data_IF_024638941686
#
_entry.id   IF_024638941686
#
_cell.length_a   1.000
_cell.length_b   1.000
_cell.length_c   1.000
_cell.angle_alpha   90.00
_cell.angle_beta   90.00
_cell.angle_gamma   90.00
#
_symmetry.space_group_name_H-M   'P 1'
#
loop_
_entity.id
_entity.type
_entity.pdbx_description
1 polymer ?
#
# COMPACT_ATOMS: atom_id res chain seq x y z
N UNK A 1 18.37 8.20 5.65
CA UNK A 1 16.99 8.25 4.49
C UNK A 1 17.52 7.39 3.24
N UNK A 2 16.76 6.12 3.05
CA UNK A 2 17.30 5.13 2.16
C UNK A 2 17.19 6.05 0.86
N UNK A 3 18.59 5.90 -0.19
CA UNK A 3 18.44 6.29 -1.31
C UNK A 3 18.13 4.82 -2.80
N UNK A 4 17.66 5.15 -3.55
CA UNK A 4 17.33 3.97 -4.35
C UNK A 4 17.17 5.10 -6.31
N UNK A 5 17.99 3.98 -6.74
CA UNK A 5 17.63 4.28 -8.44
C UNK A 5 16.89 3.69 -9.04
N UNK A 6 15.59 4.44 -9.46
CA UNK A 6 14.42 4.09 -10.59
C UNK A 6 15.37 3.36 -11.60
N UNK A 7 14.90 2.35 -12.22
CA UNK A 7 15.22 1.26 -13.16
C UNK A 7 15.02 2.80 -14.20
N UNK A 8 15.58 2.14 -15.68
CA UNK A 8 16.07 3.44 -16.52
C UNK A 8 14.13 3.57 -17.47
N UNK A 9 13.44 2.03 -17.23
CA UNK A 9 12.37 2.12 -17.73
C UNK A 9 11.39 3.72 -16.75
N UNK A 10 11.31 3.21 -15.45
CA UNK A 10 10.63 4.24 -14.24
C UNK A 10 11.59 5.49 -14.50
N UNK A 11 12.42 5.90 -14.85
CA UNK A 11 13.17 6.89 -14.82
C UNK A 11 12.34 7.99 -15.73
N UNK A 12 13.01 7.30 -17.05
CA UNK A 12 12.28 7.80 -18.53
C UNK A 12 10.92 8.31 -18.54
N UNK A 13 10.09 7.54 -17.45
CA UNK A 13 8.24 7.48 -17.27
C UNK A 13 8.29 8.74 -16.49
N UNK A 14 8.68 8.15 -15.18
CA UNK A 14 8.09 9.36 -14.01
C UNK A 14 8.78 10.29 -13.43
N UNK A 15 10.03 10.53 -13.90
CA UNK A 15 10.76 11.13 -13.32
C UNK A 15 9.92 13.33 -13.81
N UNK A 16 9.45 12.82 -15.30
CA UNK A 16 9.07 14.09 -15.29
C UNK A 16 7.75 14.59 -14.32
N UNK A 17 6.99 13.44 -14.55
CA UNK A 17 5.92 13.45 -13.56
C UNK A 17 5.80 13.98 -12.29
N UNK A 18 7.17 13.56 -11.33
CA UNK A 18 7.21 13.32 -9.98
C UNK A 18 7.88 15.09 -10.04
N UNK A 19 8.80 15.64 -11.02
CA UNK A 19 9.22 16.91 -10.64
C UNK A 19 7.70 18.07 -11.14
N UNK A 20 6.94 17.61 -11.57
CA UNK A 20 5.40 18.32 -12.08
C UNK A 20 4.47 18.52 -10.31
N UNK A 21 4.17 17.32 -10.02
CA UNK A 21 3.57 16.67 -9.10
C UNK A 21 4.30 17.51 -7.60
N UNK A 22 5.39 17.45 -7.81
CA UNK A 22 6.33 18.05 -6.40
C UNK A 22 6.69 19.62 -6.35
N UNK A 23 6.17 20.45 -7.64
CA UNK A 23 5.69 21.96 -8.15
C UNK A 23 4.46 22.13 -7.49
N UNK A 24 3.88 20.97 -7.93
CA UNK A 24 2.08 21.42 -7.70
C UNK A 24 1.38 21.42 -5.99
N UNK A 25 2.52 20.27 -5.36
CA UNK A 25 2.50 19.94 -4.13
C UNK A 25 3.01 21.16 -3.89
N UNK A 26 4.01 21.87 -3.67
CA UNK A 26 4.79 22.99 -2.94
C UNK A 26 3.81 24.07 -3.23
N UNK A 27 3.43 24.37 -4.28
CA UNK A 27 2.65 25.65 -4.49
C UNK A 27 1.05 25.54 -3.66
N UNK A 28 1.07 24.48 -3.28
CA UNK A 28 -0.61 24.21 -2.87
C UNK A 28 -0.55 24.07 -1.31
N UNK A 29 0.45 23.43 -0.71
CA UNK A 29 0.67 23.34 0.43
C UNK A 29 0.15 22.31 0.69
N UNK A 30 0.17 20.94 -0.25
CA UNK A 30 -0.48 19.99 -0.20
C UNK A 30 0.67 18.69 -0.08
N UNK A 31 0.36 17.94 1.04
CA UNK A 31 1.52 16.57 1.14
C UNK A 31 0.78 15.51 0.63
N UNK A 32 1.74 14.74 0.07
CA UNK A 32 0.72 13.34 -0.49
C UNK A 32 2.61 12.11 -0.11
N UNK A 33 1.78 10.78 -0.33
CA UNK A 33 3.09 9.73 -0.29
C UNK A 33 2.28 8.86 -1.30
N UNK A 34 3.41 8.12 -2.26
CA UNK A 34 3.37 7.22 -3.18
C UNK A 34 1.97 5.83 -2.81
N UNK A 35 1.33 5.51 -3.09
CA UNK A 35 0.86 4.30 -3.33
C UNK A 35 0.92 3.26 -4.05
N UNK A 36 -0.18 1.96 -4.29
CA UNK A 36 -0.10 0.99 -5.50
C UNK A 36 1.27 0.29 -5.77
N UNK A 37 1.04 0.51 -6.93
CA UNK A 37 2.53 -0.52 -7.71
C UNK A 37 3.81 0.08 -8.05
N UNK A 38 4.16 1.32 -7.78
CA UNK A 38 5.28 1.80 -8.05
C UNK A 38 5.72 1.89 -6.53
N UNK A 39 4.85 1.98 -5.33
CA UNK A 39 5.60 2.73 -4.30
C UNK A 39 6.10 1.08 -3.68
N UNK A 40 5.20 -0.21 -3.94
CA UNK A 40 5.89 -1.52 -4.04
C UNK A 40 6.65 -1.40 -4.71
N UNK A 41 7.17 -1.44 -5.99
CA UNK A 41 8.03 -1.59 -6.54
C UNK A 41 9.46 -0.99 -5.73
N UNK A 42 9.50 0.71 -5.15
CA UNK A 42 10.12 1.49 -4.68
C UNK A 42 11.09 0.46 -3.35
N UNK A 43 10.01 -0.34 -2.93
CA UNK A 43 9.56 -0.27 -1.54
C UNK A 43 10.46 -1.92 -1.50
N UNK A 44 9.81 -2.91 -2.44
CA UNK A 44 10.95 -4.01 -2.64
C UNK A 44 11.73 -3.92 -3.41
N UNK A 45 12.21 -2.86 -4.01
CA UNK A 45 13.95 -2.72 -4.24
C UNK A 45 14.85 -2.27 -3.40
N UNK A 46 14.36 -1.13 -2.54
CA UNK A 46 15.00 -0.97 -1.07
C UNK A 46 15.70 -2.27 0.05
N UNK A 47 15.13 -3.66 -0.61
CA UNK A 47 15.61 -5.18 -0.31
C UNK A 47 16.06 -5.89 -1.13
N UNK A 48 16.47 -4.93 -2.35
CA UNK A 48 17.18 -5.73 -3.29
C UNK A 48 16.24 -6.70 -4.26
N UNK A 49 14.85 -6.64 -4.02
CA UNK A 49 13.99 -7.20 -4.77
C UNK A 49 13.34 -6.73 -5.67
N UNK A 50 13.56 -7.24 -7.55
CA UNK A 50 12.91 -7.19 -8.34
C UNK A 50 11.50 -7.31 -8.50
N UNK A 51 10.17 -6.81 -9.09
CA UNK A 51 8.90 -7.30 -9.64
C UNK A 51 9.09 -7.37 -10.95
N UNK A 52 8.69 -8.21 -11.78
CA UNK A 52 8.91 -7.86 -13.42
C UNK A 52 7.62 -7.50 -13.96
N UNK A 53 7.08 -7.13 -12.90
CA UNK A 53 5.72 -6.31 -13.41
C UNK A 53 5.85 -4.95 -14.15
N UNK A 54 5.52 -4.32 -15.02
CA UNK A 54 5.52 -3.19 -15.33
C UNK A 54 4.34 -2.60 -15.27
N UNK A 55 4.57 -1.51 -13.98
CA UNK A 55 3.43 -0.82 -13.67
C UNK A 55 3.47 0.29 -14.82
N UNK A 56 1.74 1.10 -15.31
CA UNK A 56 1.71 2.04 -15.79
C UNK A 56 1.20 3.35 -15.33
N UNK A 57 0.38 3.01 -14.18
CA UNK A 57 -0.20 3.97 -13.46
C UNK A 57 0.64 4.76 -12.08
N UNK A 58 0.26 5.46 -12.12
CA UNK A 58 1.03 6.27 -10.71
C UNK A 58 -0.01 6.87 -10.04
N UNK A 59 -0.01 6.00 -8.45
CA UNK A 59 -0.94 6.79 -7.38
C UNK A 59 -0.57 7.31 -6.51
N UNK A 60 -1.14 7.96 -6.00
CA UNK A 60 -0.96 9.05 -4.97
C UNK A 60 -1.82 9.28 -3.98
N UNK A 61 -1.39 9.12 -2.93
CA UNK A 61 -2.46 9.25 -2.03
C UNK A 61 -2.53 11.23 -1.19
N UNK A 62 -3.27 11.83 -1.58
CA UNK A 62 -2.94 13.34 -1.16
C UNK A 62 -3.77 13.47 0.32
N UNK A 63 -3.10 14.02 0.80
CA UNK A 63 -3.87 15.04 2.27
C UNK A 63 -4.60 16.16 1.93
N UNK A 64 -5.54 15.99 2.01
CA UNK A 64 -6.22 17.29 1.36
C UNK A 64 -7.48 17.80 3.03
N UNK A 65 -7.59 19.18 3.33
CA UNK A 65 -8.50 19.43 4.52
C UNK A 65 -9.96 20.02 3.87
N UNK A 66 -9.94 20.32 2.78
CA UNK A 66 -11.23 20.42 2.14
C UNK A 66 -11.29 19.83 0.48
N UNK A 67 -12.60 19.23 0.13
CA UNK A 67 -12.65 19.88 -1.63
C UNK A 67 -12.10 20.96 -2.06
N UNK A 68 -12.31 22.11 -1.89
CA UNK A 68 -11.27 23.17 -3.03
C UNK A 68 -9.96 23.12 -2.14
N UNK A 69 -9.63 22.28 -1.57
CA UNK A 69 -7.87 22.40 -1.79
C UNK A 69 -7.18 21.06 -2.60
N UNK A 70 -8.81 20.13 -2.69
CA UNK A 70 -8.18 18.88 -3.67
C UNK A 70 -8.37 19.74 -5.13
N UNK A 71 -9.46 20.43 -5.28
CA UNK A 71 -9.67 21.01 -6.72
C UNK A 71 -8.70 21.69 -7.20
N UNK A 72 -7.40 22.61 -6.25
CA UNK A 72 -6.62 23.85 -6.10
C UNK A 72 -5.70 22.87 -6.39
N UNK A 73 -5.10 22.17 -6.08
CA UNK A 73 -4.03 20.91 -6.38
C UNK A 73 -4.42 20.70 -7.90
N UNK A 74 -5.42 19.90 -8.77
CA UNK A 74 -6.02 19.51 -9.95
C UNK A 74 -5.61 20.39 -10.72
N UNK A 75 -6.15 21.52 -10.80
CA UNK A 75 -6.29 22.60 -11.13
C UNK A 75 -4.61 23.70 -11.50
N UNK A 76 -3.95 23.12 -10.46
CA UNK A 76 -2.26 23.67 -10.84
C UNK A 76 -1.84 22.47 -11.40
N UNK A 77 -1.92 20.89 -11.50
CA UNK A 77 -1.34 20.59 -12.48
C UNK A 77 -2.22 20.52 -13.81
N UNK A 78 -3.26 20.91 -13.80
CA UNK A 78 -3.93 21.10 -15.41
C UNK A 78 -3.65 22.47 -15.98
N UNK A 79 -3.07 23.28 -15.51
CA UNK A 79 -2.31 24.13 -15.72
C UNK A 79 -1.25 24.17 -16.04
N UNK A 80 -0.45 23.00 -16.02
CA UNK A 80 1.29 22.39 -16.40
C UNK A 80 0.86 22.14 -17.89
N UNK A 81 1.71 21.68 -18.24
CA UNK A 81 2.10 20.69 -19.72
C UNK A 81 1.60 19.39 -19.48
N UNK A 82 1.35 18.95 -20.04
CA UNK A 82 1.00 17.46 -20.36
C UNK A 82 0.06 16.50 -19.31
N UNK A 83 -0.53 17.44 -18.71
CA UNK A 83 -1.84 16.85 -17.76
C UNK A 83 -3.08 16.94 -18.27
N UNK A 84 -4.18 16.65 -18.77
CA UNK A 84 -5.37 16.34 -18.67
C UNK A 84 -6.33 15.27 -18.16
N UNK A 85 -7.58 16.63 -18.07
CA UNK A 85 -8.82 15.06 -17.17
C UNK A 85 -9.31 14.27 -18.26
N UNK A 86 -9.86 13.02 -16.88
CA UNK A 86 -10.05 12.03 -17.57
C UNK A 86 -11.83 12.06 -16.96
N UNK A 87 -12.14 12.21 -18.37
CA UNK A 87 -13.97 12.59 -17.80
C UNK A 87 -14.57 11.66 -17.19
N UNK A 88 -14.67 10.11 -17.24
CA UNK A 88 -14.75 9.11 -16.51
C UNK A 88 -14.40 8.61 -15.44
N UNK A 89 -13.29 8.99 -15.06
CA UNK A 89 -12.28 8.79 -13.83
C UNK A 89 -11.93 10.47 -13.28
N UNK A 90 -12.76 10.40 -12.47
CA UNK A 90 -12.96 11.73 -11.03
C UNK A 90 -11.54 12.00 -10.55
N UNK A 91 -10.92 10.71 -10.42
CA UNK A 91 -9.20 11.05 -9.24
C UNK A 91 -8.39 10.73 -10.19
N UNK A 92 -8.24 10.68 -11.35
CA UNK A 92 -7.09 10.35 -12.42
C UNK A 92 -6.94 11.46 -13.47
N UNK A 93 -5.68 12.19 -13.43
CA UNK A 93 -5.47 12.99 -14.48
C UNK A 93 -4.67 11.70 -15.52
N UNK A 94 -4.59 12.64 -16.77
CA UNK A 94 -3.77 11.53 -18.07
C UNK A 94 -2.78 12.56 -18.26
N UNK A 95 -1.32 11.76 -17.94
CA UNK A 95 -0.35 12.85 -18.19
C UNK A 95 0.63 12.03 -19.31
N UNK A 96 0.67 13.30 -20.72
CA UNK A 96 1.43 13.13 -22.06
C UNK A 96 0.20 12.15 -23.23
N UNK A 97 -1.01 11.87 -22.21
CA UNK A 97 -2.10 11.09 -23.10
C UNK A 97 -1.49 9.39 -22.75
N UNK A 98 -0.46 8.88 -21.82
CA UNK A 98 -0.16 8.02 -21.69
C UNK A 98 -0.15 7.09 -20.34
N UNK A 99 0.08 8.22 -19.58
CA UNK A 99 0.25 7.38 -17.83
C UNK A 99 -1.14 8.27 -17.32
N UNK A 100 -1.57 7.14 -16.54
CA UNK A 100 -2.57 7.54 -15.47
C UNK A 100 -2.07 7.68 -14.35
N UNK A 101 -2.29 9.09 -13.61
CA UNK A 101 -2.04 9.39 -12.42
C UNK A 101 -3.22 9.50 -11.40
N UNK A 102 -3.42 9.08 -10.38
CA UNK A 102 -4.28 8.94 -9.96
C UNK A 102 -4.34 10.01 -8.78
N UNK A 103 -5.05 10.29 -8.52
CA UNK A 103 -5.00 11.73 -7.05
C UNK A 103 -5.88 11.23 -5.65
N UNK A 104 -5.53 10.10 -5.10
CA UNK A 104 -6.27 9.48 -4.38
C UNK A 104 -6.57 10.48 -2.87
N UNK A 105 -7.47 11.49 -2.91
CA UNK A 105 -7.72 12.65 -1.41
C UNK A 105 -7.90 11.76 -0.43
N UNK A 106 -7.45 12.12 0.26
CA UNK A 106 -7.76 11.88 2.26
C UNK A 106 -7.77 13.11 2.84
N UNK A 107 -8.09 12.67 4.35
CA UNK A 107 -7.94 13.77 5.80
C UNK A 107 -8.95 14.87 5.55
N UNK A 108 -9.29 15.83 5.47
CA UNK A 108 -10.26 16.36 6.23
C UNK A 108 -11.36 16.42 5.87
N UNK A 109 -11.62 16.29 4.28
CA UNK A 109 -12.68 15.91 3.21
C UNK A 109 -13.20 14.77 3.80
N UNK A 110 -12.49 13.50 4.19
CA UNK A 110 -13.27 12.42 4.59
C UNK A 110 -14.46 12.62 5.41
N UNK A 111 -15.54 11.38 4.91
CA UNK A 111 -16.64 11.52 5.39
C UNK A 111 -17.22 10.05 5.89
N UNK A 112 -17.09 8.88 7.18
CA UNK A 112 -17.30 8.39 7.24
C UNK A 112 -15.95 7.15 6.55
N UNK A 113 -14.77 8.02 6.49
CA UNK A 113 -13.89 6.69 5.75
C UNK A 113 -14.31 6.91 3.84
N UNK A 114 -14.89 7.50 3.40
CA UNK A 114 -15.38 8.10 1.97
C UNK A 114 -14.66 9.17 1.83
N UNK A 115 -14.26 9.63 0.46
CA UNK A 115 -14.14 10.77 -0.02
C UNK A 115 -15.69 11.12 -0.90
N UNK A 116 -16.42 11.45 -1.22
CA UNK A 116 -17.43 11.82 -2.12
C UNK A 116 -17.17 13.29 -2.79
N UNK A 117 -16.89 13.25 -4.06
CA UNK A 117 -17.02 14.42 -4.94
C UNK A 117 -18.25 14.92 -5.59
N UNK A 118 -18.89 15.71 -5.76
CA UNK A 118 -19.69 16.26 -6.49
C UNK A 118 -19.67 16.87 -8.09
N UNK A 119 -19.92 16.18 -8.83
CA UNK A 119 -19.56 16.14 -10.45
C UNK A 119 -20.70 16.79 -10.98
N UNK A 120 -22.07 17.19 -10.94
CA UNK A 120 -22.93 17.96 -11.44
C UNK A 120 -23.86 16.54 -12.22
N UNK A 121 -23.09 15.55 -12.76
CA UNK A 121 -24.08 14.45 -13.45
C UNK A 121 -24.04 13.17 -12.46
N UNK A 122 -23.30 13.12 -11.28
CA UNK A 122 -23.46 12.17 -10.16
C UNK A 122 -22.31 12.43 -9.07
N UNK A 123 -22.16 11.61 -8.17
CA UNK A 123 -21.42 11.33 -7.07
C UNK A 123 -20.48 10.42 -6.99
N UNK A 124 -18.97 10.53 -6.86
CA UNK A 124 -17.65 10.02 -7.39
C UNK A 124 -17.52 9.94 -5.89
N UNK A 125 -17.28 8.75 -5.71
CA UNK A 125 -17.13 7.94 -4.37
C UNK A 125 -15.87 7.09 -4.30
N UNK A 126 -14.70 7.28 -3.04
CA UNK A 126 -13.39 6.82 -2.94
C UNK A 126 -13.57 6.56 -1.29
N UNK A 127 -13.04 5.16 -0.89
CA UNK A 127 -12.95 4.68 -0.29
C UNK A 127 -11.64 4.41 0.64
N UNK A 128 -11.68 5.28 1.31
CA UNK A 128 -10.20 6.02 1.69
C UNK A 128 -9.76 5.19 3.26
N UNK A 129 -10.15 4.38 3.79
CA UNK A 129 -10.64 3.63 4.80
C UNK A 129 -8.64 2.99 5.13
N UNK A 130 -7.91 3.68 6.35
CA UNK A 130 -6.37 3.10 6.28
C UNK A 130 -5.26 4.33 5.65
N UNK A 131 -6.08 5.08 4.64
CA UNK A 131 -5.15 6.13 4.01
C UNK A 131 -4.33 6.82 5.23
N UNK A 132 -5.34 7.37 6.05
CA UNK A 132 -4.37 8.37 7.50
C UNK A 132 -3.32 7.19 8.19
N UNK A 133 -3.79 6.40 8.79
CA UNK A 133 -3.44 5.40 9.40
C UNK A 133 -1.67 5.00 8.78
N UNK A 134 -1.87 4.98 7.44
CA UNK A 134 -0.75 4.75 6.79
C UNK A 134 0.54 6.12 6.39
N UNK A 135 -0.19 6.95 6.32
CA UNK A 135 0.75 8.21 6.08
C UNK A 135 1.06 8.54 7.29
N UNK A 136 0.74 8.27 8.55
CA UNK A 136 1.46 8.73 9.94
C UNK A 136 2.16 7.45 9.96
N UNK A 137 2.19 6.10 9.91
CA UNK A 137 2.84 5.07 10.46
C UNK A 137 3.28 4.02 9.65
N UNK A 138 2.92 4.20 8.18
CA UNK A 138 3.09 2.84 7.29
C UNK A 138 3.69 3.56 5.88
N UNK A 139 4.74 4.98 6.08
CA UNK A 139 5.51 5.65 5.39
C UNK A 139 6.71 5.54 5.56
N UNK A 140 7.65 5.76 4.71
CA UNK A 140 9.34 5.86 4.63
C UNK A 140 9.24 6.98 3.81
N UNK A 141 10.70 7.84 4.28
CA UNK A 141 11.08 8.89 3.49
C UNK A 141 11.77 8.14 2.09
N UNK A 142 11.77 8.27 1.06
CA UNK A 142 12.97 8.06 0.16
C UNK A 142 13.36 8.46 -1.01
N UNK A 143 14.62 8.97 -1.08
CA UNK A 143 15.19 9.84 -1.87
C UNK A 143 15.46 8.73 -3.67
N UNK A 144 14.91 9.05 -4.71
CA UNK A 144 14.65 8.27 -5.78
C UNK A 144 15.85 9.61 -6.77
N UNK A 145 16.83 8.52 -7.20
CA UNK A 145 17.78 8.93 -7.69
C UNK A 145 18.75 10.80 -7.78
N UNK A 146 18.77 10.61 -6.36
CA UNK A 146 19.77 11.64 -5.73
C UNK A 146 18.75 13.25 -5.91
N UNK A 147 17.03 13.02 -6.24
CA UNK A 147 16.65 13.70 -7.19
C UNK A 147 15.13 14.48 -6.60
N UNK A 148 14.83 13.70 -5.97
CA UNK A 148 13.19 13.35 -5.91
C UNK A 148 13.08 13.12 -3.77
N UNK A 149 12.31 13.51 -3.36
CA UNK A 149 12.29 13.00 -1.55
C UNK A 149 11.07 12.65 -1.52
N UNK A 150 10.39 11.63 -1.56
CA UNK A 150 8.85 11.39 -1.28
C UNK A 150 8.63 10.61 -0.16
N UNK A 151 7.47 10.76 0.48
CA UNK A 151 6.88 9.49 1.26
C UNK A 151 6.52 8.53 0.39
N UNK A 152 6.63 7.13 0.69
CA UNK A 152 6.35 5.80 0.22
C UNK A 152 5.46 5.27 0.75
N UNK A 153 4.59 4.72 0.74
CA UNK A 153 3.64 3.38 1.57
C UNK A 153 5.00 2.32 1.46
N UNK A 154 5.63 1.96 2.66
CA UNK A 154 5.76 0.76 3.18
C UNK A 154 4.91 -0.89 2.42
N UNK A 155 5.60 -1.73 2.96
CA UNK A 155 5.28 -2.74 2.89
C UNK A 155 3.85 -3.46 3.25
N UNK A 156 4.06 -3.11 5.41
CA UNK A 156 3.13 -3.67 5.83
C UNK A 156 2.15 -2.02 5.61
N UNK A 157 2.17 -0.72 5.47
CA UNK A 157 0.77 -0.32 4.95
C UNK A 157 0.12 -0.52 3.57
N UNK A 158 1.11 -0.97 2.40
CA UNK A 158 0.83 -1.82 1.70
C UNK A 158 -0.27 -2.59 1.62
N UNK A 159 0.65 -3.77 2.91
CA UNK A 159 -0.70 -4.92 2.50
C UNK A 159 -1.88 -4.34 3.24
N UNK A 160 -2.01 -3.83 4.28
CA UNK A 160 -3.16 -3.25 4.88
C UNK A 160 -4.01 -2.40 4.29
N UNK A 161 -3.91 -1.98 3.15
CA UNK A 161 -4.43 -0.98 2.17
C UNK A 161 -5.12 -1.76 1.22
N UNK A 162 -4.30 -3.28 0.52
CA UNK A 162 -5.08 -4.13 -0.12
C UNK A 162 -6.10 -4.76 0.20
N UNK A 163 -5.52 -5.19 1.67
CA UNK A 163 -7.02 -6.53 2.66
C UNK A 163 -7.97 -5.12 2.43
N UNK A 164 -8.11 -3.97 2.61
CA UNK A 164 -9.44 -3.39 2.77
C UNK A 164 -10.09 -3.24 1.72
N UNK A 165 -9.05 -2.86 0.39
CA UNK A 165 -9.48 -2.33 -1.37
C UNK A 165 -10.21 -3.98 -1.32
N UNK A 166 -9.91 -5.28 -1.40
CA UNK A 166 -10.07 -6.30 -1.61
C UNK A 166 -11.78 -6.97 -0.71
N UNK A 167 -11.46 -6.16 0.79
CA UNK A 167 -12.89 -6.63 1.20
C UNK A 167 -13.86 -5.70 0.43
N UNK A 168 -13.46 -4.32 -0.19
CA UNK A 168 -14.36 -3.37 -0.41
C UNK A 168 -15.28 -3.93 -1.82
N UNK A 169 -14.66 -4.67 -2.92
CA UNK A 169 -15.01 -5.14 -4.14
C UNK A 169 -13.93 -6.09 -4.28
N UNK A 170 -14.50 -7.47 -3.97
CA UNK A 170 -13.75 -8.56 -4.13
C UNK A 170 -13.77 -9.43 -5.22
N UNK A 171 -14.73 -9.00 -5.93
CA UNK A 171 -15.24 -9.16 -7.64
C UNK A 171 -13.88 -8.51 -8.65
N UNK A 172 -13.77 -7.57 -8.02
CA UNK A 172 -12.36 -6.65 -9.15
C UNK A 172 -11.25 -6.52 -8.37
N UNK A 173 -10.90 -6.75 -7.57
CA UNK A 173 -9.79 -6.52 -6.73
C UNK A 173 -8.95 -7.81 -6.48
N UNK A 174 -8.94 -8.96 -7.43
CA UNK A 174 -8.07 -10.35 -7.38
C UNK A 174 -6.62 -9.86 -7.69
N UNK A 175 -6.36 -8.96 -8.32
CA UNK A 175 -4.75 -7.80 -7.97
C UNK A 175 -4.11 -7.83 -6.94
N UNK A 176 -4.92 -7.09 -5.93
CA UNK A 176 -4.62 -6.83 -4.33
C UNK A 176 -4.20 -8.02 -3.65
N UNK A 177 -5.10 -9.42 -3.95
CA UNK A 177 -4.20 -10.42 -3.49
C UNK A 177 -2.83 -11.08 -3.91
N UNK A 178 -2.64 -11.13 -5.39
CA UNK A 178 -1.45 -11.58 -6.14
C UNK A 178 -0.71 -10.24 -5.07
N UNK A 179 -0.37 -9.02 -5.13
CA UNK A 179 0.40 -8.02 -4.77
C UNK A 179 0.56 -8.48 -2.93
N UNK A 180 -0.12 -8.80 -2.29
CA UNK A 180 -0.05 -9.30 -1.43
C UNK A 180 0.60 -10.47 -0.91
N UNK A 181 0.30 -11.44 -2.30
CA UNK A 181 1.27 -13.18 -1.98
C UNK A 181 2.10 -12.90 -2.63
N UNK A 182 2.80 -11.43 -3.38
CA UNK A 182 4.03 -11.43 -3.46
C UNK A 182 4.76 -10.63 -2.57
N UNK A 183 4.19 -9.87 -1.52
CA UNK A 183 5.25 -9.46 -0.38
C UNK A 183 5.40 -10.79 0.47
N UNK A 184 3.90 -10.96 0.70
CA UNK A 184 4.14 -12.72 1.54
C UNK A 184 5.44 -14.12 1.24
N UNK A 185 5.44 -14.39 -0.01
CA UNK A 185 6.82 -14.80 -0.61
C UNK A 185 7.86 -14.13 -0.39
N UNK A 186 8.08 -12.87 -0.47
CA UNK A 186 9.91 -12.29 -0.05
C UNK A 186 9.76 -11.79 0.88
N UNK A 187 8.84 -11.88 2.64
CA UNK A 187 8.91 -11.07 3.76
C UNK A 187 10.04 -11.87 4.29
N UNK A 188 10.50 -13.07 4.22
CA UNK A 188 11.57 -13.69 4.57
C UNK A 188 13.01 -12.94 4.70
N UNK A 189 13.08 -12.35 2.97
CA UNK A 189 14.24 -12.02 2.94
C UNK A 189 13.94 -10.59 3.13
N UNK A 190 12.91 -9.70 3.74
CA UNK A 190 12.83 -8.47 4.07
C UNK A 190 13.58 -8.63 5.55
N UNK A 191 12.89 -9.54 6.03
CA UNK A 191 12.60 -9.27 7.66
C UNK A 191 13.98 -9.93 8.44
N UNK A 192 15.12 -10.45 7.70
CA UNK A 192 15.69 -11.01 7.85
C UNK A 192 16.96 -10.54 9.09
N UNK A 193 17.29 -9.37 8.31
CA UNK A 193 17.98 -8.62 9.42
C UNK A 193 17.72 -8.10 10.53
N UNK A 194 16.31 -7.64 11.28
CA UNK A 194 15.06 -7.71 12.27
C UNK A 194 15.39 -9.01 13.01
N UNK A 195 14.85 -10.26 12.24
CA UNK A 195 14.81 -11.36 12.87
C UNK A 195 15.50 -11.94 13.81
N UNK A 196 16.90 -12.03 14.20
CA UNK A 196 17.80 -12.17 15.26
C UNK A 196 17.82 -11.33 15.73
N UNK A 197 17.44 -10.00 15.88
CA UNK A 197 17.83 -8.55 16.79
C UNK A 197 16.03 -8.24 17.34
N UNK A 198 15.29 -7.82 16.65
CA UNK A 198 13.81 -7.70 17.05
C UNK A 198 13.15 -9.10 17.89
N UNK A 199 13.03 -10.29 16.78
CA UNK A 199 12.02 -10.86 16.83
C UNK A 199 12.53 -12.35 16.90
N UNK A 200 13.64 -12.20 17.97
CA UNK A 200 14.39 -13.49 18.15
C UNK A 200 13.12 -14.48 19.01
N UNK A 201 11.88 -14.09 19.60
CA UNK A 201 11.31 -14.27 20.60
C UNK A 201 10.38 -16.15 19.65
N UNK A 202 10.52 -14.88 18.01
CA UNK A 202 10.00 -16.10 17.27
C UNK A 202 10.88 -17.38 16.89
N UNK A 203 11.50 -17.33 17.58
CA UNK A 203 12.86 -18.61 16.55
C UNK A 203 12.89 -19.91 17.81
N UNK A 204 11.96 -19.51 18.91
CA UNK A 204 11.83 -20.45 19.99
C UNK A 204 11.20 -21.95 19.08
N UNK A 205 10.21 -21.60 18.28
CA UNK A 205 9.29 -22.59 17.74
C UNK A 205 9.09 -22.54 16.90
N UNK A 206 10.01 -22.67 16.02
CA UNK A 206 9.49 -22.57 14.38
C UNK A 206 9.08 -23.39 14.06
N UNK A 207 8.22 -23.68 13.37
CA UNK A 207 7.57 -24.92 12.25
C UNK A 207 8.16 -24.04 10.87
N UNK A 208 7.98 -22.92 10.50
CA UNK A 208 8.78 -22.85 8.90
C UNK A 208 8.81 -21.29 9.34
N UNK A 209 10.38 -20.82 8.39
CA UNK A 209 10.25 -19.86 8.25
C UNK A 209 9.35 -18.58 7.74
N UNK A 210 8.92 -19.11 6.70
CA UNK A 210 7.69 -18.32 6.11
C UNK A 210 6.89 -17.77 7.11
N UNK A 211 6.37 -18.71 7.86
CA UNK A 211 5.19 -18.69 8.90
C UNK A 211 5.95 -17.31 9.63
N UNK A 212 6.93 -17.80 10.22
CA UNK A 212 7.82 -16.66 11.35
C UNK A 212 7.35 -15.71 10.29
N UNK A 213 8.14 -15.03 9.64
CA UNK A 213 7.84 -14.02 8.27
C UNK A 213 6.41 -13.70 8.19
N UNK A 214 5.92 -13.87 7.85
CA UNK A 214 4.40 -13.92 8.07
C UNK A 214 3.85 -13.25 9.36
N UNK A 215 4.42 -13.99 10.63
CA UNK A 215 4.15 -13.37 11.84
C UNK A 215 4.97 -12.14 11.77
N UNK A 216 5.95 -12.07 11.63
CA UNK A 216 6.46 -10.33 11.54
C UNK A 216 6.07 -9.35 10.73
N UNK A 217 5.67 -9.56 9.61
CA UNK A 217 4.52 -8.22 8.80
C UNK A 217 3.58 -8.16 9.87
N UNK A 218 2.62 -9.40 10.28
CA UNK A 218 1.54 -9.18 11.16
C UNK A 218 2.24 -7.90 12.01
N UNK A 219 3.18 -7.99 13.08
CA UNK A 219 3.79 -7.52 13.69
C UNK A 219 3.90 -6.01 13.53
N UNK A 220 4.54 -5.84 12.18
CA UNK A 220 4.59 -4.49 11.13
C UNK A 220 3.25 -3.86 10.99
N UNK A 221 2.23 -4.39 10.88
CA UNK A 221 1.29 -3.72 10.36
C UNK A 221 0.31 -3.05 11.84
N UNK A 222 0.50 -4.14 12.82
CA UNK A 222 0.07 -3.46 14.13
C UNK A 222 -0.13 -1.94 14.62
N UNK A 223 1.26 -1.40 14.66
CA UNK A 223 1.00 0.11 14.74
C UNK A 223 0.49 0.88 14.09
N UNK A 224 -0.05 0.29 12.84
CA UNK A 224 -1.13 0.67 11.85
C UNK A 224 -2.69 0.96 12.67
N UNK A 225 -2.44 -0.13 13.03
CA UNK A 225 -3.74 -0.51 13.32
C UNK A 225 -4.20 0.30 15.30
N UNK A 226 -2.90 0.53 15.68
CA UNK A 226 -3.36 1.11 17.24
C UNK A 226 -4.55 2.56 17.40
N UNK A 227 -3.55 3.64 16.40
CA UNK A 227 -5.17 4.74 16.71
C UNK A 227 -5.93 4.11 16.64
N UNK A 228 -6.75 3.07 15.82
CA UNK A 228 -7.96 3.17 15.39
C UNK A 228 -8.73 1.42 15.60
N UNK A 229 -9.41 1.69 16.60
CA UNK A 229 -10.38 -0.01 16.86
C UNK A 229 -10.92 -0.13 15.61
N UNK A 230 -11.91 0.57 15.20
CA UNK A 230 -12.67 0.34 14.33
C UNK A 230 -11.58 0.06 12.66
N UNK A 231 -10.63 0.51 12.28
CA UNK A 231 -9.48 -0.19 11.42
C UNK A 231 -8.89 -1.51 12.01
N UNK A 232 -8.59 -1.80 13.13
CA UNK A 232 -8.18 -2.82 13.67
C UNK A 232 -9.21 -3.65 13.42
N UNK A 233 -10.39 -3.48 14.22
CA UNK A 233 -11.85 -4.65 14.13
C UNK A 233 -11.94 -5.21 12.81
N UNK A 234 -11.92 -4.39 11.61
CA UNK A 234 -12.15 -4.58 9.96
C UNK A 234 -10.84 -5.36 9.47
N UNK A 235 -9.92 -5.18 9.88
CA UNK A 235 -8.51 -5.80 9.17
C UNK A 235 -8.76 -7.26 9.93
N UNK A 236 -8.62 -7.41 11.26
CA UNK A 236 -8.70 -8.73 12.09
C UNK A 236 -10.16 -9.79 11.86
N UNK A 237 -11.05 -8.94 11.02
CA UNK A 237 -12.22 -9.44 10.82
C UNK A 237 -11.91 -10.30 9.22
N UNK A 238 -11.40 -9.36 8.33
CA UNK A 238 -11.14 -9.68 7.27
C UNK A 238 -10.11 -10.76 7.18
N UNK A 239 -9.12 -11.34 7.90
CA UNK A 239 -8.24 -12.34 8.02
C UNK A 239 -8.95 -13.29 8.82
N UNK A 240 -9.64 -13.18 10.11
CA UNK A 240 -10.54 -14.61 10.32
C UNK A 240 -11.55 -14.95 9.46
N UNK A 241 -12.21 -14.15 8.54
CA UNK A 241 -13.24 -14.32 8.17
C UNK A 241 -12.37 -15.42 6.54
N UNK A 242 -11.13 -14.79 6.40
CA UNK A 242 -10.51 -16.04 5.48
C UNK A 242 -9.42 -17.21 5.88
N UNK A 243 -9.67 -17.44 7.02
CA UNK A 243 -8.96 -18.23 8.36
C UNK A 243 -10.44 -19.55 8.53
N UNK A 244 -11.13 -18.90 8.65
CA UNK A 244 -12.70 -19.45 9.07
C UNK A 244 -13.12 -20.52 7.78
N UNK A 245 -12.84 -19.73 6.49
CA UNK A 245 -13.30 -20.14 4.95
C UNK A 245 -12.40 -21.32 4.55
N UNK A 246 -11.19 -21.62 5.68
CA UNK A 246 -10.09 -22.52 5.35
C UNK A 246 -9.45 -22.90 4.14
N UNK A 247 -8.68 -24.08 3.58
CA UNK A 247 -7.76 -23.77 3.08
C UNK A 247 -8.29 -23.75 1.26
N UNK A 248 -10.02 -24.08 1.11
CA UNK A 248 -10.27 -24.14 0.06
C UNK A 248 -11.83 -22.82 -0.33
N UNK A 249 -11.10 -22.00 0.53
CA UNK A 249 -11.50 -20.49 1.00
C UNK A 249 -11.07 -19.83 -0.31
N UNK A 250 -11.60 -18.24 -0.64
CA UNK A 250 -11.56 -17.62 -2.13
C UNK A 250 -10.20 -17.08 -1.78
N UNK A 251 -9.90 -16.65 -1.09
CA UNK A 251 -8.39 -16.05 -0.13
C UNK A 251 -7.23 -16.68 -0.68
N UNK A 252 -7.47 -17.72 0.20
CA UNK A 252 -6.26 -18.58 0.09
C UNK A 252 -6.22 -19.50 -1.43
N UNK A 253 -7.18 -19.63 -1.90
CA UNK A 253 -6.46 -20.08 -2.97
C UNK A 253 -6.60 -18.87 -4.42
N UNK A 254 -6.15 -17.42 -4.00
CA UNK A 254 -6.25 -16.52 -4.62
C UNK A 254 -4.44 -16.74 -4.63
N UNK A 255 -4.22 -16.55 -2.89
CA UNK A 255 -2.76 -15.98 -2.81
C UNK A 255 -2.18 -17.12 -3.37
N UNK A 256 -2.49 -18.80 -3.23
CA UNK A 256 -1.86 -19.95 -3.65
C UNK A 256 -0.77 -19.71 -5.39
N UNK A 257 -2.63 -19.61 -5.74
CA UNK A 257 -2.30 -19.30 -7.52
C UNK A 257 -1.50 -18.23 -8.06
N UNK A 258 -1.16 -16.97 -7.13
CA UNK A 258 -0.41 -16.19 -7.47
C UNK A 258 1.61 -16.29 -7.17
N UNK A 259 1.44 -16.64 -5.99
CA UNK A 259 3.15 -16.97 -5.90
C UNK A 259 3.05 -18.79 -5.16
N UNK A 260 2.55 -18.97 -5.03
CA UNK A 260 2.45 -20.57 -3.93
C UNK A 260 1.90 -21.95 -5.01
N UNK A 261 1.71 -21.80 -5.74
CA UNK A 261 1.11 -22.53 -6.99
C UNK A 261 1.88 -24.26 -7.16
N UNK A 262 2.57 -24.65 -6.23
CA UNK A 262 3.05 -25.50 -6.15
C UNK A 262 3.03 -25.96 -4.45
N UNK A 263 2.28 -25.09 -3.55
CA UNK A 263 2.70 -25.51 -2.15
C UNK A 263 1.25 -25.98 -1.75
N UNK A 264 0.84 -26.46 -0.91
CA UNK A 264 -0.35 -27.41 -0.38
C UNK A 264 -1.03 -25.76 0.09
N UNK A 265 -2.84 -25.88 -0.31
CA UNK A 265 -3.63 -24.83 0.18
C UNK A 265 -3.63 -24.51 1.87
N UNK A 266 -3.19 -25.59 2.52
CA UNK A 266 -3.09 -25.65 4.00
C UNK A 266 -2.03 -24.82 4.39
N UNK A 267 -0.64 -24.79 3.65
CA UNK A 267 0.70 -23.97 4.00
C UNK A 267 0.63 -22.39 3.92
N UNK A 268 -0.27 -22.07 2.71
CA UNK A 268 -0.70 -20.51 2.61
C UNK A 268 -1.97 -20.44 3.94
N UNK A 269 -2.95 -21.26 3.80
CA UNK A 269 -3.49 -21.02 5.27
C UNK A 269 -2.74 -20.73 6.23
N UNK A 270 -1.61 -21.69 6.70
CA UNK A 270 -0.64 -21.12 7.78
C UNK A 270 -0.27 -19.70 7.82
N UNK A 271 0.26 -19.66 6.42
CA UNK A 271 1.09 -18.18 6.41
C UNK A 271 -0.66 -16.99 6.76
N UNK A 272 -1.49 -17.21 6.28
CA UNK A 272 -2.44 -16.04 6.94
C UNK A 272 -2.73 -16.05 8.56
N UNK A 273 -2.84 -17.27 9.20
CA UNK A 273 -2.77 -17.43 10.57
C UNK A 273 -1.93 -16.54 11.18
N UNK A 274 -0.68 -17.28 10.74
CA UNK A 274 0.51 -16.35 10.77
C UNK A 274 0.65 -14.57 11.01
N UNK A 275 0.16 -14.48 10.55
CA UNK A 275 0.04 -13.25 9.69
C UNK A 275 -1.13 -12.36 10.46
N UNK A 276 -1.88 -13.10 10.90
CA UNK A 276 -3.47 -12.70 11.97
C UNK A 276 -2.68 -13.01 13.46
N UNK A 277 -1.76 -13.39 13.90
CA UNK A 277 -1.16 -13.62 14.74
C UNK A 277 -0.28 -12.48 15.71
N UNK A 278 0.67 -12.30 14.08
CA UNK A 278 1.29 -11.25 14.29
C UNK A 278 0.69 -10.16 14.76
N UNK A 279 -0.86 -9.75 14.11
CA UNK A 279 -1.38 -8.73 14.80
C UNK A 279 -1.73 -8.24 16.41
N UNK A 280 -1.85 -9.43 16.84
CA UNK A 280 -2.15 -9.89 18.82
C UNK A 280 -1.08 -9.52 19.32
N UNK A 281 0.39 -9.98 18.52
CA UNK A 281 1.35 -9.98 19.56
C UNK A 281 1.50 -8.69 20.28
N UNK A 282 2.12 -9.37 21.83
CA UNK A 282 2.43 -7.77 22.24
C UNK A 282 4.02 -7.47 21.65
N UNK A 283 4.12 -5.94 21.82
CA UNK A 283 5.88 -5.55 21.66
C UNK A 283 6.63 -6.23 23.14
N UNK A 284 7.45 -7.18 22.44
CA UNK A 284 8.42 -7.55 23.87
C UNK A 284 9.13 -6.15 23.91
N UNK A 285 8.39 -5.93 24.91
CA UNK A 285 9.28 -5.02 26.10
C UNK A 285 10.91 -4.99 26.07
N UNK A 286 11.69 -4.12 25.64
CA UNK A 286 13.04 -4.27 25.65
C UNK A 286 13.37 -5.08 26.90
N UNK A 287 14.67 -6.06 26.63
CA UNK A 287 14.75 -6.98 27.71
C UNK A 287 16.43 -5.36 27.81
N UNK A 288 16.48 -5.59 29.32
CA UNK A 288 17.27 -3.98 29.90
C UNK A 288 18.59 -4.55 29.65
#
# INVERSE_FOLDING_TARGET
>A
MPKISLTDFHRQRFSPIFEQIERACQQTGVEFYLVGAVARDISMALHGLENPRVTRDLDLAVLVPTEADYQRLKDTLLAQENFAEVRAMPFTLKYAGLTDVDLLPFGGLELNSEVLLNRGEGVARLAVTGFAEVYQHGTQLVTLDEQFTFRVCDLPGMVLLKLIAYDDRPESRGKDLSDISFILKHYLDIAEPELYEQHADLLENVVSLEQTAARILGRHIRPLLEPSLPLRTRVTGILDKAIAEGPAGTVIRQLQAAQYRNDPLDTVLHLVQSLRQGLDDTPTTEIP
#
